data_IF_253042060707
#
_entry.id   IF_253042060707
#
_cell.length_a   1.000
_cell.length_b   1.000
_cell.length_c   1.000
_cell.angle_alpha   90.00
_cell.angle_beta   90.00
_cell.angle_gamma   90.00
#
_symmetry.space_group_name_H-M   'P 1'
#
loop_
_entity.id
_entity.type
_entity.pdbx_description
1 polymer ?
#
# COMPACT_ATOMS: atom_id res chain seq x y z
N UNK A 1 6.96 61.55 -11.59
CA UNK A 1 5.69 61.28 -10.50
C UNK A 1 4.79 59.91 -11.25
N UNK A 2 5.68 58.77 -10.81
CA UNK A 2 6.05 58.13 -9.77
C UNK A 2 4.17 58.06 -8.98
N UNK A 3 3.69 56.32 -8.97
CA UNK A 3 2.85 55.85 -8.99
C UNK A 3 2.94 54.66 -8.59
N UNK A 4 3.69 53.78 -8.37
CA UNK A 4 3.41 52.32 -8.57
C UNK A 4 2.42 52.07 -7.22
N UNK A 5 1.27 50.99 -7.62
CA UNK A 5 0.98 50.36 -6.90
C UNK A 5 0.38 48.58 -7.47
N UNK A 6 0.86 47.91 -6.74
CA UNK A 6 0.32 46.31 -7.81
C UNK A 6 -0.89 45.73 -6.88
N UNK A 7 -1.54 45.19 -8.01
CA UNK A 7 -2.48 44.94 -7.14
C UNK A 7 -2.24 43.18 -6.80
N UNK A 8 -2.29 43.19 -5.48
CA UNK A 8 -2.42 41.73 -4.94
C UNK A 8 -3.36 40.89 -5.14
N UNK A 9 -2.85 40.04 -6.17
CA UNK A 9 -3.57 38.63 -6.53
C UNK A 9 -2.90 37.83 -5.68
N UNK A 10 -3.30 37.94 -4.51
CA UNK A 10 -2.88 36.24 -3.25
C UNK A 10 -3.68 35.17 -3.32
N UNK A 11 -2.74 34.39 -4.74
CA UNK A 11 -3.25 32.96 -5.06
C UNK A 11 -2.50 32.39 -3.40
N UNK A 12 -3.33 32.07 -2.63
CA UNK A 12 -2.85 31.46 -1.16
C UNK A 12 -2.40 30.22 -1.49
N UNK A 13 -1.12 30.17 -1.58
CA UNK A 13 0.11 29.32 -1.59
C UNK A 13 -0.63 27.84 -0.66
N UNK A 14 -1.11 27.55 -0.85
CA UNK A 14 -1.41 26.30 0.14
C UNK A 14 -0.01 24.74 -0.15
N UNK A 15 1.41 25.45 0.05
CA UNK A 15 2.62 24.61 0.45
C UNK A 15 1.79 23.65 0.97
N UNK A 16 1.56 22.49 1.03
CA UNK A 16 1.38 21.01 1.43
C UNK A 16 2.28 20.98 2.93
N UNK A 17 1.80 21.48 3.86
CA UNK A 17 2.18 21.50 5.32
C UNK A 17 2.18 19.91 5.70
N UNK A 18 3.88 19.90 5.91
CA UNK A 18 4.73 19.03 6.69
C UNK A 18 4.20 17.79 7.11
N UNK A 19 4.79 16.94 6.10
CA UNK A 19 3.78 15.22 6.92
C UNK A 19 4.55 14.59 5.66
N UNK A 20 5.98 14.07 5.63
CA UNK A 20 6.17 12.52 4.85
C UNK A 20 5.56 11.92 5.60
N UNK A 21 4.80 11.63 6.13
CA UNK A 21 4.48 10.58 6.12
C UNK A 21 3.83 9.68 4.60
N UNK A 22 4.67 8.94 4.08
CA UNK A 22 4.07 7.44 3.41
C UNK A 22 3.50 6.98 3.90
N UNK A 23 2.03 7.67 4.02
CA UNK A 23 1.25 6.47 3.81
C UNK A 23 1.00 5.65 2.73
N UNK A 24 2.04 5.76 2.54
CA UNK A 24 1.77 4.48 1.16
C UNK A 24 0.62 3.42 1.66
N UNK A 25 -0.61 3.69 0.33
CA UNK A 25 -1.57 2.74 0.59
C UNK A 25 -0.95 1.52 0.95
N UNK A 26 -1.86 0.57 1.17
CA UNK A 26 -1.44 -0.87 1.20
C UNK A 26 -2.10 -1.29 0.54
N UNK A 27 -1.40 -0.82 -0.84
CA UNK A 27 -1.83 -1.45 -1.98
C UNK A 27 -1.48 -2.62 -2.55
N UNK A 28 -2.14 -3.24 -3.16
CA UNK A 28 -1.82 -4.88 -3.79
C UNK A 28 -1.24 -4.16 -5.17
N UNK A 29 0.14 -4.78 -4.49
CA UNK A 29 1.63 -4.32 -6.10
C UNK A 29 0.83 -5.12 -6.99
N UNK A 30 1.43 -4.65 -8.18
CA UNK A 30 1.18 -5.52 -9.56
C UNK A 30 1.89 -6.64 -9.17
N UNK A 31 0.77 -8.02 -9.64
CA UNK A 31 1.45 -9.18 -9.72
C UNK A 31 2.40 -9.96 -10.83
N UNK A 32 3.08 -10.25 -10.04
CA UNK A 32 4.27 -10.95 -10.49
C UNK A 32 3.42 -12.44 -10.82
N UNK A 33 3.07 -12.50 -12.27
CA UNK A 33 2.70 -13.39 -12.83
C UNK A 33 3.43 -15.01 -12.74
N UNK A 34 4.91 -14.79 -13.10
CA UNK A 34 5.85 -15.87 -12.51
C UNK A 34 6.17 -16.40 -11.53
N UNK A 35 6.02 -15.79 -10.45
CA UNK A 35 6.25 -15.84 -8.97
C UNK A 35 5.17 -16.89 -9.19
N UNK A 36 3.99 -16.52 -9.28
CA UNK A 36 2.18 -16.97 -9.14
C UNK A 36 2.56 -18.81 -9.60
N UNK A 37 3.04 -18.23 -10.96
CA UNK A 37 3.23 -19.77 -11.80
C UNK A 37 4.37 -20.47 -11.55
N UNK A 38 5.53 -20.40 -10.28
CA UNK A 38 6.76 -20.96 -10.13
C UNK A 38 6.07 -21.60 -8.96
N UNK A 39 5.05 -20.67 -8.11
CA UNK A 39 4.81 -21.51 -6.57
C UNK A 39 3.90 -22.31 -6.64
N UNK A 40 3.42 -23.14 -8.21
CA UNK A 40 2.45 -24.11 -8.05
C UNK A 40 3.22 -25.63 -7.85
N UNK A 41 4.13 -25.79 -7.79
CA UNK A 41 5.37 -26.60 -7.51
C UNK A 41 5.59 -27.20 -6.27
N UNK A 42 5.99 -28.06 -5.95
CA UNK A 42 6.73 -28.52 -4.72
C UNK A 42 8.21 -28.58 -4.33
N UNK A 43 8.68 -28.01 -5.59
CA UNK A 43 10.31 -27.08 -5.67
C UNK A 43 10.53 -26.54 -4.63
N UNK A 44 12.11 -26.47 -4.00
CA UNK A 44 12.46 -25.58 -3.36
C UNK A 44 11.82 -24.10 -3.96
N UNK A 45 12.16 -23.86 -5.00
CA UNK A 45 12.07 -22.53 -6.09
C UNK A 45 10.07 -22.27 -5.60
N UNK A 46 9.43 -23.71 -6.04
CA UNK A 46 8.23 -22.91 -5.28
C UNK A 46 7.87 -22.74 -4.02
N UNK A 47 8.48 -23.06 -3.19
CA UNK A 47 8.20 -22.85 -1.45
C UNK A 47 8.99 -21.70 -1.63
N UNK A 48 9.68 -21.06 -2.40
CA UNK A 48 10.77 -19.55 -1.99
C UNK A 48 9.43 -19.10 -2.56
N UNK A 49 8.95 -19.15 -3.73
CA UNK A 49 7.89 -18.39 -4.14
C UNK A 49 7.12 -17.85 -3.87
N UNK A 50 5.93 -19.46 -3.27
CA UNK A 50 5.01 -19.55 -1.76
C UNK A 50 5.39 -18.04 -0.96
N UNK A 51 6.34 -18.07 -0.83
CA UNK A 51 6.92 -17.51 1.15
C UNK A 51 6.64 -16.26 0.41
N UNK A 52 7.41 -15.79 -0.34
CA UNK A 52 7.55 -14.60 -1.07
C UNK A 52 6.10 -14.06 -1.52
N UNK A 53 5.41 -14.65 -2.07
CA UNK A 53 4.23 -14.02 -2.05
C UNK A 53 3.44 -13.87 -1.16
N UNK A 54 2.89 -14.56 0.18
CA UNK A 54 2.61 -14.98 1.58
C UNK A 54 3.08 -13.58 2.28
N UNK A 55 4.40 -13.18 2.18
CA UNK A 55 5.25 -11.92 2.51
C UNK A 55 4.54 -11.26 2.34
N UNK A 56 4.62 -10.65 0.53
CA UNK A 56 3.92 -9.78 -0.06
C UNK A 56 2.83 -9.36 0.30
N UNK A 57 1.28 -9.73 0.36
CA UNK A 57 0.62 -10.02 0.07
C UNK A 57 -0.26 -9.46 1.62
N UNK A 58 0.68 -10.45 2.64
CA UNK A 58 -0.08 -10.63 4.21
C UNK A 58 -1.27 -9.12 4.71
N UNK A 59 0.09 -8.10 4.56
CA UNK A 59 -0.10 -6.57 5.20
C UNK A 59 -1.19 -6.22 4.34
N UNK A 60 -1.33 -6.06 3.02
CA UNK A 60 -2.33 -5.69 1.84
C UNK A 60 -3.29 -6.35 2.45
N UNK A 61 -3.97 -7.84 2.55
CA UNK A 61 -5.04 -8.70 3.04
C UNK A 61 -5.38 -8.13 4.02
N UNK A 62 -4.91 -8.01 5.11
CA UNK A 62 -4.96 -8.02 6.27
C UNK A 62 -5.64 -6.65 6.07
N UNK A 63 -4.82 -5.69 6.05
CA UNK A 63 -5.77 -4.61 5.56
C UNK A 63 -6.89 -4.04 4.97
N UNK A 64 -6.94 -4.98 4.15
CA UNK A 64 -8.55 -5.07 3.25
C UNK A 64 -9.60 -5.55 4.53
N UNK A 65 -9.39 -6.66 5.40
CA UNK A 65 -10.39 -6.99 5.74
C UNK A 65 -10.23 -6.12 7.08
N UNK A 66 -9.36 -5.41 7.77
CA UNK A 66 -9.47 -4.55 8.61
C UNK A 66 -10.66 -3.28 8.47
N UNK A 67 -10.34 -2.88 6.79
CA UNK A 67 -11.19 -1.67 6.11
C UNK A 67 -12.64 -2.36 5.49
N UNK A 68 -12.75 -3.74 5.68
CA UNK A 68 -14.36 -3.74 5.64
C UNK A 68 -15.04 -4.36 6.81
N UNK A 69 -14.58 -4.26 8.18
CA UNK A 69 -14.83 -3.95 9.77
C UNK A 69 -14.57 -5.47 10.21
N UNK A 70 -13.61 -6.00 9.72
CA UNK A 70 -13.02 -7.45 10.88
C UNK A 70 -12.85 -6.51 11.46
N UNK A 71 -12.53 -7.53 13.01
CA UNK A 71 -11.84 -7.44 14.22
C UNK A 71 -10.44 -7.31 13.89
N UNK A 72 -9.45 -6.90 14.83
CA UNK A 72 -7.94 -7.45 14.32
C UNK A 72 -7.87 -9.13 14.62
N UNK A 73 -8.18 -9.68 15.73
CA UNK A 73 -8.16 -10.66 15.95
C UNK A 73 -8.83 -11.82 14.50
N UNK A 74 -10.17 -11.26 14.12
CA UNK A 74 -10.90 -12.15 12.80
C UNK A 74 -9.72 -11.93 11.80
N UNK A 75 -9.44 -10.27 11.42
CA UNK A 75 -8.53 -10.08 10.29
C UNK A 75 -7.51 -10.97 9.90
N UNK A 76 -6.53 -11.02 10.95
CA UNK A 76 -5.30 -12.15 11.40
C UNK A 76 -5.49 -13.41 11.34
N UNK A 77 -6.68 -14.24 11.54
CA UNK A 77 -6.97 -15.76 11.41
C UNK A 77 -7.33 -15.58 10.28
N UNK A 78 -8.03 -15.18 9.22
CA UNK A 78 -8.34 -15.06 8.13
C UNK A 78 -6.88 -14.83 7.09
N UNK A 79 -5.81 -13.98 7.51
CA UNK A 79 -4.77 -13.95 6.93
C UNK A 79 -3.58 -15.26 7.09
N UNK A 80 -3.86 -15.78 8.08
CA UNK A 80 -2.77 -17.10 8.30
C UNK A 80 -3.55 -18.16 7.61
N UNK A 81 -4.87 -18.30 7.84
CA UNK A 81 -5.35 -19.29 7.03
C UNK A 81 -4.95 -19.87 5.32
N UNK A 82 -4.53 -19.35 5.42
CA UNK A 82 -3.83 -19.33 3.42
C UNK A 82 -2.05 -19.33 3.47
#
# INVERSE_FOLDING_TARGET
MDGSVPADDQVTSLSPIGGNAHLSPVAFRTTHWSVVLEAQGESPAAQEALEKLCRTYWRPIFAFLRRQGFPPEEAEDITQGF
#
